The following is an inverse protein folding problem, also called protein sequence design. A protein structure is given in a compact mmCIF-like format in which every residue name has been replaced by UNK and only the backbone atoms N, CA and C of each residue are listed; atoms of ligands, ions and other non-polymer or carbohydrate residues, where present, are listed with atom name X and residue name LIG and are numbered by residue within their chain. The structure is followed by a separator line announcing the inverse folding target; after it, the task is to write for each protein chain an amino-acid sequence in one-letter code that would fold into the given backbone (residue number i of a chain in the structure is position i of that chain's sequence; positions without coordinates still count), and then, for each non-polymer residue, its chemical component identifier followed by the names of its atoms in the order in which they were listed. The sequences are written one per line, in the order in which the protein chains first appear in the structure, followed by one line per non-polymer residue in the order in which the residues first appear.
data_IF_367897421318
#
_entry.id   IF_367897421318
#
_cell.length_a   1.000
_cell.length_b   1.000
_cell.length_c   1.000
_cell.angle_alpha   90.00
_cell.angle_beta   90.00
_cell.angle_gamma   90.00
#
_symmetry.space_group_name_H-M   'P 1'
#
loop_
_entity.id
_entity.type
_entity.pdbx_description
1 polymer ?
#
# COMPACT_ATOMS: atom_id res chain seq x y z
N UNK A 1 12.04 14.01 -15.00
CA UNK A 1 11.88 13.33 -14.21
C UNK A 1 12.57 13.33 -12.37
N UNK A 2 11.50 13.03 -11.54
CA UNK A 2 11.81 13.94 -9.97
C UNK A 2 13.06 12.60 -9.51
N UNK A 3 13.64 13.19 -9.09
CA UNK A 3 15.05 12.14 -8.64
C UNK A 3 14.58 11.98 -6.86
N UNK A 4 14.05 10.52 -6.49
CA UNK A 4 13.90 10.27 -5.57
C UNK A 4 14.70 9.47 -5.06
N UNK A 5 14.75 9.40 -3.45
CA UNK A 5 15.47 8.10 -2.76
C UNK A 5 14.31 7.12 -2.34
N UNK A 6 15.36 5.74 -2.13
CA UNK A 6 14.08 4.67 -1.41
C UNK A 6 13.53 5.20 -0.36
N UNK A 7 14.35 5.93 0.77
CA UNK A 7 13.92 6.00 1.81
C UNK A 7 12.78 7.17 1.70
N UNK A 8 13.13 8.42 0.99
CA UNK A 8 12.14 9.51 0.61
C UNK A 8 10.57 8.29 0.12
N UNK A 9 10.81 7.30 -0.69
CA UNK A 9 9.97 7.23 -1.24
C UNK A 9 8.97 6.18 0.27
N UNK A 10 9.78 5.48 1.14
CA UNK A 10 9.35 4.82 2.16
C UNK A 10 8.84 5.76 2.93
N UNK A 11 9.45 6.91 3.43
CA UNK A 11 8.48 8.29 4.60
C UNK A 11 7.11 7.84 3.55
N UNK A 12 7.04 8.49 2.31
CA UNK A 12 5.89 8.81 2.16
C UNK A 12 4.36 8.09 2.00
N UNK A 13 5.06 6.34 1.76
CA UNK A 13 4.26 5.22 2.32
C UNK A 13 3.75 4.91 3.54
N UNK A 14 4.81 4.97 4.17
CA UNK A 14 4.54 5.60 6.12
C UNK A 14 3.47 6.33 6.14
N UNK A 15 3.94 7.58 5.49
CA UNK A 15 3.01 8.97 6.05
C UNK A 15 1.58 8.27 5.30
N UNK A 16 1.25 7.53 4.75
CA UNK A 16 -0.12 6.90 4.12
C UNK A 16 -0.95 5.56 4.21
N UNK A 17 -1.89 5.36 4.92
CA UNK A 17 -2.77 4.42 5.10
C UNK A 17 -3.40 4.01 4.12
N UNK A 18 -3.79 4.33 2.96
CA UNK A 18 -5.04 3.77 1.81
C UNK A 18 -4.02 3.46 0.59
N UNK A 19 -4.39 2.38 0.08
CA UNK A 19 -3.93 1.72 -1.45
C UNK A 19 -4.97 0.88 -2.25
N UNK A 20 -4.92 0.47 -3.30
CA UNK A 20 -5.16 0.16 -4.42
C UNK A 20 -4.16 -1.18 -4.18
N UNK A 21 -5.35 -2.38 -3.84
CA UNK A 21 -4.06 -3.74 -3.93
C UNK A 21 -4.86 -4.77 -5.21
N UNK A 22 -3.77 -4.61 -6.37
CA UNK A 22 -4.05 -5.22 -7.30
C UNK A 22 -3.86 -6.95 -7.43
N UNK A 23 -4.52 -7.78 -7.85
CA UNK A 23 -4.61 -9.21 -7.49
C UNK A 23 -4.91 -10.30 -8.95
N UNK A 24 -4.47 -11.78 -9.02
CA UNK A 24 -5.24 -12.37 -9.73
C UNK A 24 -5.60 -13.47 -9.48
N UNK A 25 -7.02 -13.52 -9.86
CA UNK A 25 -7.85 -14.35 -9.86
C UNK A 25 -7.55 -15.85 -10.09
N UNK A 26 -7.65 -17.09 -9.78
CA UNK A 26 -7.82 -18.40 -10.20
C UNK A 26 -8.02 -18.58 -12.02
N UNK A 27 -8.73 -18.11 -12.06
CA UNK A 27 -9.21 -17.60 -13.65
C UNK A 27 -8.51 -16.79 -14.27
N UNK A 28 -7.22 -16.20 -13.73
CA UNK A 28 -6.36 -15.29 -14.74
C UNK A 28 -7.30 -14.08 -15.00
N UNK A 29 -8.06 -13.43 -14.12
CA UNK A 29 -8.11 -12.18 -13.65
C UNK A 29 -8.45 -11.24 -13.33
N UNK A 30 -7.79 -10.25 -13.55
CA UNK A 30 -7.55 -9.38 -12.69
C UNK A 30 -8.58 -8.76 -11.91
N UNK A 31 -8.17 -8.25 -10.20
CA UNK A 31 -8.99 -7.59 -9.06
C UNK A 31 -8.30 -6.73 -8.57
N UNK A 32 -9.33 -5.63 -8.26
CA UNK A 32 -8.51 -4.89 -7.00
C UNK A 32 -9.16 -5.04 -5.71
N UNK A 33 -8.92 -4.07 -5.20
CA UNK A 33 -9.21 -3.88 -3.78
C UNK A 33 -8.99 -2.71 -2.83
N UNK A 34 -10.01 -1.72 -2.52
CA UNK A 34 -9.37 -0.73 -1.68
C UNK A 34 -9.03 -1.43 -0.09
N UNK A 35 -7.54 -0.71 0.03
CA UNK A 35 -7.11 -1.70 1.46
C UNK A 35 -6.75 -0.31 2.37
N UNK A 36 -6.83 -0.79 3.58
CA UNK A 36 -5.19 0.36 3.96
C UNK A 36 -4.50 -0.52 4.96
N UNK A 37 -3.55 -0.21 5.65
CA UNK A 37 -2.20 -0.72 5.58
C UNK A 37 -1.54 0.13 7.01
N UNK A 38 -0.58 -0.87 7.35
CA UNK A 38 0.43 -0.52 8.34
C UNK A 38 1.55 -0.25 7.55
N UNK A 39 2.92 0.45 7.25
CA UNK A 39 3.96 0.21 6.94
C UNK A 39 5.35 0.09 8.15
N UNK A 40 5.85 -1.08 8.17
CA UNK A 40 7.00 -1.15 8.92
C UNK A 40 8.22 -1.93 8.25
N UNK A 41 9.08 -1.39 8.42
CA UNK A 41 11.03 -2.69 8.03
C UNK A 41 10.24 -2.50 6.95
N UNK A 42 10.03 -1.99 5.77
CA UNK A 42 10.29 -2.27 4.44
C UNK A 42 8.87 -3.26 4.11
N UNK A 43 7.81 -3.41 4.57
CA UNK A 43 7.06 -4.58 4.50
C UNK A 43 5.64 -3.39 4.69
N UNK A 44 4.42 -3.85 3.83
CA UNK A 44 3.08 -3.69 4.33
C UNK A 44 2.35 -4.22 4.73
N UNK A 45 1.50 -4.23 6.24
CA UNK A 45 0.72 -5.03 6.88
C UNK A 45 -1.19 -4.53 6.65
N UNK A 46 -1.86 -5.69 6.37
CA UNK A 46 -3.11 -5.42 5.96
C UNK A 46 -3.76 -6.73 6.61
N UNK A 47 -5.15 -6.21 7.05
CA UNK A 47 -5.63 -6.89 8.26
C UNK A 47 -7.22 -7.56 7.08
N UNK A 48 -7.50 -8.32 7.03
CA UNK A 48 -8.74 -9.18 6.67
C UNK A 48 -9.43 -10.36 7.54
N UNK A 49 -10.49 -10.38 7.01
CA UNK A 49 -11.44 -11.44 7.97
C UNK A 49 -10.78 -12.52 6.65
N UNK A 50 -10.11 -14.04 7.45
CA UNK A 50 -10.03 -15.09 6.57
C UNK A 50 -10.46 -16.15 5.69
N UNK A 51 -11.97 -15.69 5.42
CA UNK A 51 -13.01 -15.85 4.79
C UNK A 51 -13.25 -15.07 3.34
N UNK A 52 -12.15 -13.47 3.31
CA UNK A 52 -12.42 -13.24 2.57
C UNK A 52 -11.91 -13.58 1.47
N UNK A 53 -12.51 -12.88 0.21
CA UNK A 53 -12.37 -13.58 -1.26
C UNK A 53 -11.15 -12.89 -1.85
N UNK A 54 -9.99 -11.75 -1.42
CA UNK A 54 -8.83 -11.97 -1.42
C UNK A 54 -7.89 -12.35 -0.69
N UNK A 55 -8.26 -13.25 0.38
CA UNK A 55 -7.58 -13.81 0.79
C UNK A 55 -6.81 -15.31 0.18
N UNK A 56 -8.38 -15.62 -0.64
CA UNK A 56 -8.44 -16.72 -1.16
C UNK A 56 -8.07 -16.87 -2.35
N UNK A 57 -7.53 -15.67 -3.04
CA UNK A 57 -6.77 -15.46 -4.44
C UNK A 57 -5.72 -15.45 -4.20
N UNK A 58 -4.76 -14.46 -2.63
CA UNK A 58 -3.54 -14.55 -2.22
C UNK A 58 -2.90 -15.90 -2.13
N UNK A 59 -3.97 -16.93 -1.12
CA UNK A 59 -3.05 -17.33 -1.00
C UNK A 59 -2.83 -18.95 -2.35
N UNK A 60 -3.42 -18.83 -3.05
CA UNK A 60 -3.64 -19.25 -4.64
C UNK A 60 -2.37 -18.63 -5.48
N UNK A 61 -2.28 -17.30 -5.34
CA UNK A 61 -0.99 -16.32 -6.27
C UNK A 61 -0.81 -15.54 -5.35
N UNK A 62 0.73 -15.61 -5.00
CA UNK A 62 1.12 -14.21 -3.92
C UNK A 62 1.64 -13.40 -4.48
N UNK A 63 1.49 -13.04 -6.02
CA UNK A 63 1.85 -11.68 -7.21
C UNK A 63 0.95 -10.83 -6.96
N UNK A 64 1.11 -9.34 -5.94
CA UNK A 64 0.56 -8.15 -6.28
C UNK A 64 1.14 -7.05 -6.96
N UNK A 65 0.48 -5.93 -7.04
CA UNK A 65 0.69 -4.48 -7.87
C UNK A 65 -0.28 -3.69 -6.49
N UNK A 66 0.40 -3.03 -6.29
CA UNK A 66 -0.08 -1.71 -5.07
C UNK A 66 0.24 -0.62 -5.51
N UNK A 67 -0.83 0.07 -5.76
CA UNK A 67 -0.95 1.88 -5.67
C UNK A 67 -1.42 2.62 -4.65
N UNK A 68 -0.61 3.35 -3.92
CA UNK A 68 -0.69 4.28 -2.86
C UNK A 68 -0.93 5.60 -3.59
N UNK A 69 -2.44 5.86 -2.85
CA UNK A 69 -2.96 7.64 -3.79
C UNK A 69 -2.93 8.24 -2.54
N UNK A 70 -1.88 9.40 -2.84
CA UNK A 70 -1.79 10.11 -2.35
C UNK A 70 -2.49 11.82 -2.28
N UNK A 71 -3.28 11.93 -1.90
CA UNK A 71 -4.57 12.83 -1.85
C UNK A 71 -3.55 14.45 -2.13
N UNK A 72 -3.92 15.62 -3.37
CA UNK A 72 -3.42 16.37 -3.36
C UNK A 72 -4.16 17.85 -3.13
N UNK A 73 -3.98 18.98 -2.58
CA UNK A 73 -4.94 19.88 -2.60
C UNK A 73 -4.14 21.27 -3.16
N UNK A 74 -5.43 22.33 -3.48
CA UNK A 74 -4.83 23.56 -3.64
C UNK A 74 -4.99 24.44 -2.92
N UNK A 75 -4.01 25.07 -2.04
CA UNK A 75 -3.85 25.84 -0.79
C UNK A 75 -4.98 26.54 -1.18
N UNK A 76 -6.33 26.95 0.02
CA UNK A 76 -7.12 28.00 -0.06
C UNK A 76 -7.59 28.17 -0.86
N UNK A 77 -7.86 26.75 -1.58
CA UNK A 77 -8.85 26.59 -2.77
C UNK A 77 -9.60 25.26 -2.67
N UNK A 78 -9.67 24.12 -1.93
CA UNK A 78 -10.00 22.49 -1.65
C UNK A 78 -11.13 22.73 -2.13
N UNK A 79 -11.67 23.56 -3.33
CA UNK A 79 -12.81 22.87 -4.20
C UNK A 79 -12.21 22.72 -6.09
N UNK A 80 -11.04 23.31 -5.93
CA UNK A 80 -10.51 22.95 -7.34
C UNK A 80 -9.56 21.24 -7.05
N UNK A 81 -9.92 20.35 -7.86
CA UNK A 81 -9.77 18.99 -8.05
C UNK A 81 -8.75 19.17 -8.65
N UNK A 82 -7.54 18.16 -8.14
CA UNK A 82 -6.13 18.08 -8.72
C UNK A 82 -5.81 16.63 -8.41
N UNK A 83 -5.09 15.88 -9.60
CA UNK A 83 -5.08 14.58 -9.47
C UNK A 83 -3.99 14.19 -8.38
N UNK A 84 -4.18 12.78 -7.79
CA UNK A 84 -3.36 12.94 -6.43
C UNK A 84 -2.09 11.94 -6.82
N UNK A 85 -0.93 11.95 -6.61
CA UNK A 85 -0.22 11.83 -6.48
C UNK A 85 0.00 10.36 -6.35
N UNK A 86 0.59 8.99 -6.83
CA UNK A 86 0.57 7.93 -6.95
C UNK A 86 2.46 7.25 -6.47
N UNK A 87 2.00 5.80 -5.56
CA UNK A 87 3.32 5.23 -5.70
C UNK A 87 2.73 4.19 -6.08
N UNK A 88 3.39 3.42 -6.99
CA UNK A 88 3.28 1.74 -7.74
C UNK A 88 4.03 1.38 -7.24
N UNK A 89 3.65 -0.11 -7.25
CA UNK A 89 5.10 -1.34 -6.87
C UNK A 89 4.18 -2.60 -7.46
N UNK A 90 5.39 -3.31 -7.44
CA UNK A 90 5.04 -4.89 -6.84
C UNK A 90 5.74 -5.54 -5.79
N UNK A 91 4.66 -6.56 -5.86
CA UNK A 91 4.91 -7.21 -4.45
C UNK A 91 4.85 -8.43 -4.53
N UNK A 92 5.04 -9.05 -3.13
CA UNK A 92 5.18 -10.55 -2.70
C UNK A 92 4.07 -10.80 -1.55
N UNK A 93 2.89 -11.07 -1.41
CA UNK A 93 2.07 -11.54 -0.13
C UNK A 93 2.34 -12.46 0.24
N UNK A 94 2.61 -12.54 1.81
CA UNK A 94 2.43 -13.41 2.43
C UNK A 94 1.39 -13.47 3.19
N UNK A 95 0.31 -14.69 4.24
CA UNK A 95 -0.49 -14.62 5.20
C UNK A 95 -0.21 -15.22 6.37
N UNK A 96 -0.36 -14.27 7.17
CA UNK A 96 0.26 -14.51 9.14
C UNK A 96 -0.75 -14.48 9.80
N UNK A 97 -0.97 -15.02 11.07
CA UNK A 97 -1.68 -14.75 12.12
C UNK A 97 -1.52 -13.88 12.54
N UNK A 98 -2.45 -13.27 13.26
CA UNK A 98 -2.38 -12.19 14.49
C UNK A 98 -1.46 -12.23 15.16
N UNK A 99 -1.49 -13.40 15.65
CA UNK A 99 -0.36 -14.19 16.96
C UNK A 99 1.32 -13.73 16.49
N UNK A 100 1.45 -13.97 15.11
CA UNK A 100 2.50 -14.14 14.87
C UNK A 100 3.43 -12.77 14.75
N UNK A 101 2.43 -11.61 14.41
CA UNK A 101 3.26 -10.40 14.85
C UNK A 101 3.66 -9.72 16.10
N UNK A 102 4.94 -9.05 16.28
CA UNK A 102 4.57 -8.09 17.38
C UNK A 102 3.54 -7.11 17.96
N UNK A 103 3.67 -7.39 19.27
CA UNK A 103 2.70 -6.50 20.07
C UNK A 103 2.45 -5.49 19.42
N UNK A 104 3.18 -4.29 19.25
CA UNK A 104 3.22 -3.20 18.85
C UNK A 104 2.46 -3.07 17.60
N UNK A 105 3.42 -3.60 16.59
CA UNK A 105 2.59 -3.60 15.06
C UNK A 105 0.85 -3.98 15.37
N UNK A 106 1.14 -5.60 16.15
CA UNK A 106 -0.43 -5.50 16.28
C UNK A 106 -1.50 -4.56 16.89
N UNK A 107 -1.29 -3.62 17.52
CA UNK A 107 -1.67 -2.72 18.58
C UNK A 107 -2.43 -1.80 16.94
N UNK A 108 -1.17 -1.37 16.59
CA UNK A 108 -0.85 -0.46 15.59
C UNK A 108 -2.24 -1.08 14.23
N UNK A 109 -2.29 -2.26 13.90
CA UNK A 109 -3.51 -3.21 12.96
C UNK A 109 -4.42 -2.95 13.62
N UNK A 110 -4.88 -3.75 14.57
CA UNK A 110 -6.23 -3.61 14.77
C UNK A 110 -6.40 -2.66 16.03
N UNK A 111 -5.97 -2.05 16.48
CA UNK A 111 -6.24 -1.12 17.31
C UNK A 111 -6.86 -1.21 18.61
N UNK A 112 -8.60 -0.99 18.23
CA UNK A 112 -9.29 -0.91 19.43
C UNK A 112 -9.52 -2.70 19.52
N UNK A 113 -9.34 -3.66 18.70
CA UNK A 113 -9.85 -4.88 18.76
C UNK A 113 -8.43 -5.21 18.54
N UNK A 114 -7.61 -5.31 18.92
CA UNK A 114 -5.97 -5.49 19.56
C UNK A 114 -6.11 -6.50 20.47
N UNK A 115 -6.96 -6.74 21.79
CA UNK A 115 -7.38 -7.64 22.24
C UNK A 115 -8.08 -8.52 22.71
N UNK A 116 -9.33 -8.09 21.42
CA UNK A 116 -10.58 -9.16 20.87
C UNK A 116 -9.72 -10.22 20.33
N UNK A 117 -10.20 -10.99 21.63
CA UNK A 117 -9.40 -12.47 20.77
C UNK A 117 -10.88 -13.27 19.54
N UNK A 118 -12.19 -12.79 20.20
CA UNK A 118 -12.66 -13.50 18.91
C UNK A 118 -12.57 -12.81 17.51
N UNK A 119 -12.53 -11.64 17.16
CA UNK A 119 -12.22 -10.71 16.15
C UNK A 119 -10.69 -11.05 15.61
N UNK A 120 -9.84 -11.26 16.45
CA UNK A 120 -8.24 -11.61 15.97
C UNK A 120 -8.10 -13.09 15.85
N UNK A 121 -8.86 -13.63 16.59
CA UNK A 121 -9.35 -15.69 15.68
C UNK A 121 -10.29 -15.70 14.37
N UNK A 122 -10.81 -14.64 14.03
CA UNK A 122 -11.47 -14.47 12.70
C UNK A 122 -10.73 -13.86 11.83
N UNK A 123 -9.70 -13.12 11.86
CA UNK A 123 -8.24 -12.77 11.13
C UNK A 123 -7.14 -13.22 10.83
N UNK A 124 -6.74 -12.69 9.32
CA UNK A 124 -5.73 -12.76 8.93
C UNK A 124 -4.99 -11.27 8.46
N UNK A 125 -3.87 -11.45 8.97
CA UNK A 125 -2.57 -10.65 8.31
C UNK A 125 -2.18 -10.79 6.40
N UNK A 126 -2.54 -9.87 5.81
CA UNK A 126 -1.74 -10.16 4.62
C UNK A 126 -0.41 -9.18 4.66
N UNK A 127 0.29 -9.78 4.33
CA UNK A 127 2.22 -9.21 4.22
C UNK A 127 2.43 -8.98 3.24
N UNK A 128 3.06 -7.47 2.65
CA UNK A 128 3.33 -7.35 1.43
C UNK A 128 4.98 -6.94 1.53
N UNK A 129 5.52 -7.67 0.86
CA UNK A 129 6.66 -7.30 0.50
C UNK A 129 7.20 -6.85 -0.90
N UNK A 130 7.64 -5.54 -1.16
CA UNK A 130 7.63 -4.96 -2.18
C UNK A 130 8.93 -5.10 -3.17
N UNK A 131 8.87 -5.58 -4.66
CA UNK A 131 9.86 -5.85 -5.14
C UNK A 131 10.34 -4.92 -6.21
N UNK A 132 11.46 -5.20 -6.90
CA UNK A 132 11.62 -4.10 -8.17
C UNK A 132 12.09 -2.85 -7.71
N UNK A 133 11.24 -2.13 -8.33
CA UNK A 133 11.23 -0.58 -8.32
C UNK A 133 9.97 -0.03 -7.65
N UNK A 134 10.11 1.47 -7.26
CA UNK A 134 8.87 2.33 -6.81
C UNK A 134 8.89 2.92 -8.22
N UNK A 135 7.53 3.24 -8.84
CA UNK A 135 7.12 3.98 -10.05
C UNK A 135 6.12 4.76 -9.29
N UNK A 136 6.67 6.19 -9.35
CA UNK A 136 5.84 7.51 -8.94
C UNK A 136 4.99 8.64 -9.76
N UNK A 137 4.31 9.16 -9.16
CA UNK A 137 3.88 10.16 -10.24
C UNK A 137 3.41 11.07 -9.25
N UNK A 138 3.88 12.12 -9.33
CA UNK A 138 3.09 13.98 -8.57
C UNK A 138 4.12 13.76 -7.04
N UNK A 139 5.03 12.63 -7.10
CA UNK A 139 5.51 12.61 -5.50
C UNK A 139 7.01 13.32 -5.65
N UNK A 140 7.51 14.38 -4.36
CA UNK A 140 8.28 15.29 -4.64
C UNK A 140 8.39 16.42 -5.94
N UNK A 141 7.27 16.85 -6.13
CA UNK A 141 7.40 17.65 -7.42
C UNK A 141 5.90 19.07 -7.53
N UNK A 142 5.59 19.79 -7.56
CA UNK A 142 4.54 20.74 -7.63
C UNK A 142 3.43 20.16 -7.97
N UNK A 143 2.52 21.01 -7.99
CA UNK A 143 0.91 20.89 -8.63
C UNK A 143 1.42 21.05 -9.88
N UNK A 144 1.83 22.22 -10.11
CA UNK A 144 2.49 22.61 -11.75
C UNK A 144 3.25 21.60 -12.47
N UNK A 145 4.18 21.36 -11.72
CA UNK A 145 5.13 20.34 -12.40
C UNK A 145 4.18 18.88 -12.86
N UNK A 146 3.28 19.02 -11.97
CA UNK A 146 2.13 17.40 -12.12
C UNK A 146 1.34 17.69 -13.90
N UNK A 147 1.51 18.77 -14.30
CA UNK A 147 0.65 19.27 -15.55
C UNK A 147 2.05 18.68 -16.59
N UNK A 148 3.21 18.44 -16.19
CA UNK A 148 4.07 17.35 -17.03
C UNK A 148 4.76 16.52 -17.06
N UNK A 149 4.06 14.92 -17.30
CA UNK A 149 3.83 14.04 -17.37
C UNK A 149 5.07 13.38 -17.23
N UNK A 150 6.22 14.22 -17.51
CA UNK A 150 7.79 14.12 -17.66
C UNK A 150 8.52 14.11 -16.42
N UNK A 151 8.20 15.24 -16.26
CA UNK A 151 8.53 15.92 -14.63
C UNK A 151 7.75 14.96 -13.26
N UNK A 152 6.95 15.02 -13.31
CA UNK A 152 5.89 14.07 -12.63
C UNK A 152 6.24 13.17 -11.90
N UNK A 153 7.19 12.17 -13.01
CA UNK A 153 7.61 10.72 -12.77
C UNK A 153 8.74 10.65 -12.56
N UNK A 154 8.47 9.36 -11.48
CA UNK A 154 9.76 9.06 -10.88
C UNK A 154 10.22 7.80 -10.51
N UNK A 155 11.07 7.20 -9.93
CA UNK A 155 11.63 5.83 -10.26
C UNK A 155 12.44 6.13 -9.05
N UNK A 156 12.61 4.86 -7.83
CA UNK A 156 13.13 4.59 -6.76
C UNK A 156 13.48 2.78 -7.04
N UNK A 157 14.36 2.08 -6.46
CA UNK A 157 14.43 0.94 -5.60
C UNK A 157 13.74 0.76 -5.23
N UNK A 158 13.53 -0.29 -5.20
CA UNK A 158 12.73 -0.85 -3.32
C UNK A 158 13.56 -1.11 -2.46
N UNK A 159 14.87 -1.49 -2.81
CA UNK A 159 16.15 -1.63 -1.79
C UNK A 159 17.04 -0.93 -2.11
N UNK A 160 17.35 -0.31 -0.94
CA UNK A 160 19.05 0.43 -1.52
C UNK A 160 20.06 -0.30 -1.36
#
# INVERSE_FOLDING_TARGET
MATLTTAQVWKVIEDNIFAVLGMVSAKNEARTAGIVYVAQAGKLYITSDKDAWKVRHLAANPHVSLTVAIPKSVPLMPWIKVPAATITFAGIATLATPDALDPELRRRLFQVFADDAAKLAQSIVIVVEPVGEFVTYGVGVSLMEMRDTVKARGRAPVKA
#
